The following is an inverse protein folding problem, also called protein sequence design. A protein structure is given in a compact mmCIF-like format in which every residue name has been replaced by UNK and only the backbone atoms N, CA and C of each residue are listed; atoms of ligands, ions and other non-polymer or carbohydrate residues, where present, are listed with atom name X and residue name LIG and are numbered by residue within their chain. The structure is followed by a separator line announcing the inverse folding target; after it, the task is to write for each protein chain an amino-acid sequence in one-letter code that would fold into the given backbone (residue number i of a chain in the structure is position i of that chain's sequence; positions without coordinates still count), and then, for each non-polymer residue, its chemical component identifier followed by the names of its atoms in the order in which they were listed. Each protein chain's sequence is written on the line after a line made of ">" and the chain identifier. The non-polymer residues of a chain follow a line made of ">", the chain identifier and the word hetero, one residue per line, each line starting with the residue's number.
data_IF_908805007184
#
_entry.id   IF_908805007184
#
_cell.length_a   1.000
_cell.length_b   1.000
_cell.length_c   1.000
_cell.angle_alpha   90.00
_cell.angle_beta   90.00
_cell.angle_gamma   90.00
#
_symmetry.space_group_name_H-M   'P 1'
#
loop_
_entity.id
_entity.type
_entity.pdbx_description
1 polymer ?
#
# COMPACT_ATOMS: atom_id res chain seq x y z
N UNK A 1 0.59 -13.26 11.97
CA UNK A 1 0.26 -13.04 10.50
C UNK A 1 1.45 -11.91 10.01
N UNK A 2 1.35 -10.49 10.44
CA UNK A 2 2.26 -9.41 9.82
C UNK A 2 3.67 -9.92 9.81
N UNK A 3 4.43 -10.23 11.16
CA UNK A 3 5.60 -11.27 11.21
C UNK A 3 6.38 -12.08 9.75
N UNK A 4 4.95 -12.70 10.31
CA UNK A 4 4.93 -14.16 8.96
C UNK A 4 4.88 -13.52 7.81
N UNK A 5 4.25 -12.74 7.07
CA UNK A 5 4.42 -11.89 5.98
C UNK A 5 5.96 -11.36 5.55
N UNK A 6 6.71 -10.54 6.56
CA UNK A 6 7.74 -10.05 6.48
C UNK A 6 8.44 -10.94 6.20
N UNK A 7 8.61 -11.97 7.01
CA UNK A 7 9.75 -13.13 6.61
C UNK A 7 9.51 -13.76 5.26
N UNK A 8 8.35 -14.04 5.02
CA UNK A 8 8.00 -14.57 3.37
C UNK A 8 8.73 -13.90 2.46
N UNK A 9 8.82 -12.21 2.94
CA UNK A 9 8.94 -11.38 1.85
C UNK A 9 10.39 -11.44 1.86
N UNK A 10 10.90 -11.10 2.63
CA UNK A 10 12.32 -11.04 2.94
C UNK A 10 12.70 -12.83 2.24
N UNK A 11 12.41 -13.81 2.33
CA UNK A 11 12.74 -15.07 1.95
C UNK A 11 12.87 -15.01 0.58
N UNK A 12 11.66 -14.21 -0.22
CA UNK A 12 11.20 -14.00 -1.95
C UNK A 12 12.58 -13.03 -2.15
N UNK A 13 12.77 -11.95 -1.45
CA UNK A 13 13.78 -11.19 -1.87
C UNK A 13 15.38 -11.68 -1.27
N UNK A 14 15.50 -12.72 -1.19
CA UNK A 14 16.53 -13.25 -0.92
C UNK A 14 16.65 -14.03 -2.71
N UNK A 15 15.51 -14.65 -2.28
CA UNK A 15 15.20 -15.86 -3.80
C UNK A 15 15.94 -15.00 -4.82
N UNK A 16 15.01 -13.61 -5.31
CA UNK A 16 15.62 -12.83 -6.49
C UNK A 16 16.76 -12.82 -5.99
N UNK A 17 17.49 -12.31 -4.81
CA UNK A 17 18.79 -11.93 -5.23
C UNK A 17 19.84 -13.12 -5.65
N UNK A 18 19.84 -14.06 -5.03
CA UNK A 18 20.47 -15.42 -5.59
C UNK A 18 20.11 -15.45 -7.29
N UNK A 19 18.95 -15.58 -7.56
CA UNK A 19 19.18 -15.69 -8.87
C UNK A 19 19.99 -14.31 -9.91
N UNK A 20 20.38 -13.11 -9.32
CA UNK A 20 21.28 -12.26 -9.65
C UNK A 20 22.22 -12.41 -9.81
N UNK A 21 22.93 -13.14 -8.69
CA UNK A 21 24.06 -13.76 -8.22
C UNK A 21 24.17 -15.12 -9.28
N UNK A 22 23.60 -15.61 -9.65
CA UNK A 22 23.50 -16.82 -10.92
C UNK A 22 23.88 -16.38 -11.77
N UNK A 23 23.19 -15.08 -12.86
CA UNK A 23 23.23 -14.47 -13.56
C UNK A 23 24.92 -13.94 -13.66
N UNK A 24 25.12 -13.23 -12.69
CA UNK A 24 26.16 -12.32 -12.73
C UNK A 24 27.46 -13.58 -12.78
N UNK A 25 27.13 -14.75 -11.94
CA UNK A 25 28.14 -15.97 -12.39
C UNK A 25 28.60 -16.11 -13.86
N UNK A 26 27.08 -16.69 -14.75
CA UNK A 26 27.34 -16.74 -16.00
C UNK A 26 27.72 -15.68 -16.53
N UNK A 27 27.76 -14.36 -16.95
CA UNK A 27 27.96 -13.25 -17.52
C UNK A 27 29.39 -13.48 -16.97
N UNK A 28 30.11 -13.79 -15.76
CA UNK A 28 31.56 -13.47 -15.67
C UNK A 28 32.28 -14.45 -16.41
N UNK A 29 31.66 -15.68 -16.95
CA UNK A 29 31.78 -17.38 -17.42
C UNK A 29 31.40 -16.91 -18.96
N UNK A 30 30.72 -15.98 -19.46
CA UNK A 30 31.26 -15.53 -20.55
C UNK A 30 32.09 -14.56 -21.08
N UNK A 31 32.22 -13.88 -20.63
CA UNK A 31 33.49 -12.70 -20.40
C UNK A 31 34.81 -13.34 -20.64
N UNK A 32 34.98 -14.48 -19.42
CA UNK A 32 36.01 -15.00 -19.36
C UNK A 32 36.71 -15.88 -20.65
N UNK A 33 35.15 -16.49 -21.00
CA UNK A 33 35.39 -17.33 -22.47
C UNK A 33 35.61 -16.37 -23.38
N UNK A 34 34.94 -15.34 -23.75
CA UNK A 34 34.58 -14.85 -25.21
C UNK A 34 35.29 -13.06 -24.95
N UNK A 35 36.20 -13.30 -23.75
CA UNK A 35 37.36 -11.74 -23.91
C UNK A 35 37.81 -10.88 -24.46
N UNK A 36 38.63 -12.08 -25.60
CA UNK A 36 38.91 -11.57 -26.57
C UNK A 36 38.18 -11.06 -28.02
N UNK A 37 37.39 -11.85 -28.03
CA UNK A 37 36.24 -11.44 -29.08
C UNK A 37 35.41 -10.35 -28.47
N UNK A 38 35.04 -9.13 -28.94
CA UNK A 38 33.87 -8.36 -28.56
C UNK A 38 32.51 -8.50 -29.42
N UNK A 39 32.64 -9.14 -30.34
CA UNK A 39 31.53 -9.22 -31.16
C UNK A 39 30.73 -10.27 -30.54
N UNK A 40 31.54 -11.66 -30.39
CA UNK A 40 31.19 -12.90 -30.24
C UNK A 40 30.78 -12.78 -28.24
N UNK A 41 31.34 -11.95 -27.50
CA UNK A 41 31.16 -11.06 -26.11
C UNK A 41 29.89 -10.74 -26.36
N UNK A 42 29.19 -9.60 -26.81
CA UNK A 42 28.11 -9.52 -27.06
C UNK A 42 27.15 -10.10 -27.42
N UNK A 43 27.01 -11.20 -28.67
CA UNK A 43 26.45 -11.97 -29.14
C UNK A 43 25.65 -13.13 -28.19
N UNK A 44 26.90 -13.15 -27.55
CA UNK A 44 26.50 -14.43 -26.42
C UNK A 44 25.91 -13.80 -25.20
N UNK A 45 26.38 -12.54 -24.90
CA UNK A 45 25.25 -11.92 -23.86
C UNK A 45 24.25 -11.61 -24.15
N UNK A 46 23.88 -10.66 -25.34
CA UNK A 46 22.21 -10.43 -25.75
C UNK A 46 21.60 -12.24 -26.11
N UNK A 47 21.92 -13.21 -26.26
CA UNK A 47 21.38 -14.23 -26.21
C UNK A 47 20.65 -14.76 -24.97
N UNK A 48 21.56 -14.33 -24.02
CA UNK A 48 21.52 -14.40 -22.51
C UNK A 48 20.82 -13.68 -22.07
N UNK A 49 20.82 -12.56 -22.22
CA UNK A 49 19.54 -11.75 -21.54
C UNK A 49 18.37 -12.08 -22.01
N UNK A 50 17.83 -12.64 -22.90
CA UNK A 50 16.70 -13.10 -23.13
C UNK A 50 16.46 -14.23 -21.96
N UNK A 51 17.33 -15.00 -22.01
CA UNK A 51 16.77 -16.18 -20.97
C UNK A 51 16.86 -15.90 -19.74
N UNK A 52 17.51 -14.80 -19.34
CA UNK A 52 17.93 -13.91 -17.69
C UNK A 52 16.55 -13.32 -17.69
N UNK A 53 16.57 -12.09 -18.63
CA UNK A 53 15.19 -11.11 -18.64
C UNK A 53 13.98 -12.27 -18.23
N UNK A 54 13.56 -13.21 -18.73
CA UNK A 54 12.41 -13.93 -18.72
C UNK A 54 12.71 -15.02 -16.95
N UNK A 55 13.92 -15.19 -17.04
CA UNK A 55 14.02 -15.57 -15.40
C UNK A 55 13.86 -14.49 -14.28
N UNK A 56 13.91 -13.44 -14.49
CA UNK A 56 13.81 -12.14 -13.39
C UNK A 56 12.32 -11.78 -13.30
N UNK A 57 11.76 -11.65 -14.67
CA UNK A 57 10.42 -11.16 -14.93
C UNK A 57 9.63 -11.98 -14.24
N UNK A 58 9.98 -13.58 -14.47
CA UNK A 58 9.15 -14.83 -13.66
C UNK A 58 9.07 -13.96 -11.97
N UNK A 59 10.10 -14.37 -11.27
CA UNK A 59 10.52 -14.15 -10.18
C UNK A 59 9.82 -12.56 -9.68
N UNK A 60 9.73 -11.76 -10.23
CA UNK A 60 8.92 -10.17 -10.45
C UNK A 60 7.24 -10.55 -10.33
N UNK A 61 7.13 -11.19 -11.26
CA UNK A 61 5.84 -11.91 -11.36
C UNK A 61 5.29 -12.50 -10.17
N UNK A 62 5.89 -13.57 -9.56
CA UNK A 62 5.57 -14.48 -8.60
C UNK A 62 5.36 -13.13 -7.55
N UNK A 63 6.65 -12.56 -7.00
CA UNK A 63 6.63 -11.71 -5.46
C UNK A 63 5.27 -10.54 -5.41
N UNK A 64 4.95 -9.94 -7.11
CA UNK A 64 4.02 -9.23 -6.86
C UNK A 64 2.43 -10.40 -6.63
N UNK A 65 2.67 -11.11 -7.44
CA UNK A 65 0.89 -12.29 -7.16
C UNK A 65 1.07 -12.93 -5.81
N UNK A 66 2.18 -12.92 -4.85
CA UNK A 66 2.26 -12.84 -3.65
C UNK A 66 1.94 -11.93 -2.93
N UNK A 67 2.52 -10.52 -3.53
CA UNK A 67 2.31 -9.71 -2.75
C UNK A 67 0.51 -9.29 -2.64
N UNK A 68 0.00 -9.52 -3.77
CA UNK A 68 -0.98 -9.62 -3.91
C UNK A 68 -2.15 -10.33 -3.14
N UNK A 69 -2.03 -11.73 -3.02
CA UNK A 69 -2.65 -12.40 -2.65
C UNK A 69 -2.48 -12.50 -1.10
N UNK A 70 -1.15 -11.96 -0.51
CA UNK A 70 -0.86 -11.66 1.21
C UNK A 70 -1.53 -10.19 1.27
N UNK A 71 -2.19 -9.29 0.36
CA UNK A 71 -3.08 -8.24 0.90
C UNK A 71 -4.24 -8.79 1.67
N UNK A 72 -4.42 -9.45 2.80
CA UNK A 72 -5.79 -9.84 3.40
C UNK A 72 -6.73 -8.89 3.11
N UNK A 73 -6.38 -6.94 3.73
CA UNK A 73 -7.53 -6.15 3.52
C UNK A 73 -8.07 -5.70 2.17
N UNK A 74 -9.27 -5.93 1.36
CA UNK A 74 -9.54 -5.29 -0.04
C UNK A 74 -9.35 -3.91 0.43
N UNK A 75 -9.40 -3.41 1.15
CA UNK A 75 -8.87 -1.89 1.59
C UNK A 75 -7.67 -1.62 1.21
N UNK A 76 -6.34 -2.55 1.45
CA UNK A 76 -4.87 -2.54 1.17
C UNK A 76 -4.92 -2.73 -0.55
N UNK A 77 -5.83 -3.62 -1.06
CA UNK A 77 -6.06 -3.97 -2.26
C UNK A 77 -6.56 -2.90 -3.21
N UNK A 78 -7.07 -2.29 -2.96
CA UNK A 78 -7.70 -0.69 -3.45
C UNK A 78 -7.16 0.49 -3.45
N UNK A 79 -5.82 0.42 -2.45
CA UNK A 79 -4.62 1.43 -2.65
C UNK A 79 -3.60 0.34 -3.43
N UNK A 80 -3.26 -0.43 -3.88
CA UNK A 80 -2.67 -1.26 -4.62
C UNK A 80 -2.40 -0.09 -6.03
N UNK A 81 -1.73 -0.08 -6.80
CA UNK A 81 -2.14 0.77 -7.82
C UNK A 81 -2.10 2.26 -7.47
N UNK A 82 -2.33 2.29 -6.43
CA UNK A 82 -2.46 3.89 -6.06
C UNK A 82 -1.52 4.97 -5.85
N UNK A 83 -0.70 4.90 -6.17
CA UNK A 83 0.79 5.53 -5.41
C UNK A 83 0.26 7.30 -5.13
N UNK A 84 0.87 7.67 -4.15
CA UNK A 84 1.31 8.62 -4.03
C UNK A 84 1.54 10.09 -4.09
N UNK A 85 2.80 9.74 -5.01
CA UNK A 85 3.30 10.43 -6.44
C UNK A 85 3.40 9.60 -7.45
N UNK A 86 2.61 9.57 -8.43
CA UNK A 86 2.46 9.14 -9.54
C UNK A 86 3.19 9.76 -10.61
N UNK A 87 4.24 9.31 -11.37
CA UNK A 87 5.00 9.91 -12.41
C UNK A 87 3.62 10.16 -13.29
N UNK A 88 4.09 11.63 -13.96
CA UNK A 88 2.88 12.65 -14.67
C UNK A 88 3.05 11.46 -15.80
N UNK A 89 3.55 10.70 -16.44
CA UNK A 89 3.27 10.13 -17.81
C UNK A 89 2.20 9.04 -17.35
N UNK A 90 1.78 8.55 -15.97
CA UNK A 90 1.19 7.41 -15.61
C UNK A 90 -0.17 8.19 -15.03
N UNK A 91 -0.08 9.51 -14.48
CA UNK A 91 -1.08 10.27 -13.88
C UNK A 91 -2.88 9.78 -14.74
N UNK A 92 -2.95 9.80 -15.56
CA UNK A 92 -4.38 9.27 -16.30
C UNK A 92 -4.45 7.85 -16.42
N UNK A 93 -3.72 7.09 -16.53
CA UNK A 93 -3.52 5.95 -16.27
C UNK A 93 -4.08 5.14 -15.21
N UNK A 94 -3.83 5.81 -14.04
CA UNK A 94 -4.48 5.41 -12.38
C UNK A 94 -5.78 5.06 -12.12
N UNK A 95 -6.21 6.27 -13.09
CA UNK A 95 -7.73 6.58 -13.20
C UNK A 95 -8.99 5.35 -13.49
N UNK A 96 -8.59 4.38 -14.08
CA UNK A 96 -9.12 3.24 -14.74
C UNK A 96 -8.45 2.00 -14.49
N UNK A 97 -8.65 0.94 -13.98
CA UNK A 97 -7.95 -0.49 -13.71
C UNK A 97 -7.49 -1.03 -14.59
N UNK A 98 -8.01 -0.52 -16.25
CA UNK A 98 -6.78 -1.51 -17.42
C UNK A 98 -5.64 -0.68 -17.40
N UNK A 99 -5.76 0.79 -17.28
CA UNK A 99 -4.35 1.68 -17.19
C UNK A 99 -3.54 1.40 -15.85
N UNK A 100 -3.90 1.26 -14.95
CA UNK A 100 -3.45 0.50 -13.69
C UNK A 100 -2.19 -0.72 -14.02
N UNK A 101 -3.13 -1.68 -14.66
CA UNK A 101 -2.38 -2.95 -15.04
C UNK A 101 -1.38 -2.88 -16.05
N UNK A 102 -1.53 -1.86 -16.76
CA UNK A 102 -0.40 -1.11 -18.06
C UNK A 102 0.18 -0.21 -17.10
N UNK A 103 0.36 0.45 -16.52
CA UNK A 103 1.60 0.55 -15.45
C UNK A 103 2.36 -0.30 -14.19
N UNK A 104 1.43 -1.10 -14.10
CA UNK A 104 2.15 -1.96 -13.56
C UNK A 104 3.28 -2.93 -14.30
N UNK A 105 2.58 -3.26 -15.46
CA UNK A 105 3.31 -3.94 -16.26
C UNK A 105 4.50 -3.12 -16.77
N UNK A 106 4.64 -2.00 -17.46
CA UNK A 106 5.99 -1.41 -17.29
C UNK A 106 6.66 -1.17 -16.30
N UNK A 107 6.12 -0.76 -14.62
CA UNK A 107 6.93 -0.85 -13.50
C UNK A 107 7.41 -2.23 -13.27
N UNK A 108 6.94 -3.12 -13.59
CA UNK A 108 7.77 -4.26 -13.86
C UNK A 108 8.55 -4.53 -14.46
N UNK A 109 8.25 -4.20 -15.92
CA UNK A 109 9.53 -4.16 -17.03
C UNK A 109 10.84 -3.42 -16.56
N UNK A 110 10.39 -2.70 -15.94
CA UNK A 110 11.35 -1.63 -15.78
C UNK A 110 12.70 -2.34 -14.10
N UNK A 111 11.49 -2.69 -13.27
CA UNK A 111 12.53 -3.22 -12.44
C UNK A 111 13.24 -4.48 -12.75
N UNK A 112 12.93 -5.58 -13.77
CA UNK A 112 13.68 -6.64 -14.25
C UNK A 112 14.76 -6.13 -15.04
N UNK A 113 14.79 -4.98 -15.48
CA UNK A 113 15.74 -4.19 -16.78
C UNK A 113 16.80 -3.92 -15.49
N UNK A 114 16.52 -3.20 -14.39
CA UNK A 114 17.50 -2.57 -13.62
C UNK A 114 17.90 -3.64 -12.69
N UNK A 115 17.30 -4.69 -12.45
CA UNK A 115 18.20 -6.48 -11.98
C UNK A 115 19.20 -6.48 -13.07
N UNK A 116 18.77 -6.70 -14.06
CA UNK A 116 19.59 -7.03 -15.37
C UNK A 116 21.17 -6.05 -15.52
N UNK A 117 20.67 -4.89 -15.36
CA UNK A 117 21.74 -4.14 -15.49
C UNK A 117 22.57 -4.28 -14.00
N UNK A 118 22.26 -4.06 -13.16
CA UNK A 118 22.72 -4.59 -11.79
C UNK A 118 23.13 -6.01 -11.74
N UNK A 119 23.39 -6.81 -12.48
CA UNK A 119 23.91 -8.26 -12.88
C UNK A 119 24.99 -7.83 -13.60
N UNK A 120 24.76 -7.31 -15.11
CA UNK A 120 25.96 -6.87 -15.64
C UNK A 120 27.30 -6.08 -15.36
N UNK A 121 26.81 -5.08 -14.12
CA UNK A 121 27.90 -4.14 -13.09
C UNK A 121 29.33 -5.63 -13.00
N UNK A 122 30.19 -5.00 -13.51
CA UNK A 122 31.82 -5.68 -12.91
C UNK A 122 32.80 -5.33 -11.75
N UNK A 123 33.37 -5.85 -11.07
CA UNK A 123 33.98 -5.78 -9.84
C UNK A 123 33.42 -5.06 -8.84
N UNK A 124 32.13 -5.34 -8.23
CA UNK A 124 31.47 -4.91 -7.38
C UNK A 124 30.95 -5.98 -6.15
N UNK A 125 31.22 -5.62 -5.10
CA UNK A 125 31.50 -6.35 -4.46
C UNK A 125 29.32 -6.63 -3.46
N UNK A 126 29.07 -8.00 -3.35
CA UNK A 126 27.69 -8.60 -3.45
C UNK A 126 27.08 -8.00 -2.19
N UNK A 127 27.73 -6.75 -1.06
CA UNK A 127 27.28 -5.76 -0.36
C UNK A 127 26.42 -4.93 -1.29
N UNK A 128 27.14 -4.22 -2.25
CA UNK A 128 26.80 -3.26 -3.00
C UNK A 128 25.57 -3.57 -4.05
N UNK A 129 25.97 -4.82 -4.81
CA UNK A 129 25.02 -5.16 -5.91
C UNK A 129 23.51 -5.59 -4.63
N UNK A 130 23.72 -6.23 -3.32
CA UNK A 130 22.38 -5.88 -2.84
C UNK A 130 21.15 -4.74 -2.68
N UNK A 131 22.38 -3.44 -1.90
CA UNK A 131 22.06 -2.31 -1.71
C UNK A 131 21.67 -2.00 -2.82
N UNK A 132 22.16 -1.96 -3.88
CA UNK A 132 21.17 -1.87 -5.73
C UNK A 132 19.62 -2.21 -6.11
N UNK A 133 19.89 -3.62 -5.45
CA UNK A 133 18.70 -4.38 -5.76
C UNK A 133 17.37 -3.68 -4.45
N UNK A 134 17.99 -3.57 -3.45
CA UNK A 134 17.14 -2.97 -2.27
C UNK A 134 16.28 -1.38 -2.52
N UNK A 135 17.35 -0.70 -3.27
CA UNK A 135 17.33 0.74 -4.07
C UNK A 135 16.27 0.25 -4.84
N UNK A 136 16.08 -0.08 -5.73
CA UNK A 136 15.38 -0.76 -7.37
C UNK A 136 13.94 -1.20 -6.58
N UNK A 137 14.07 -2.28 -5.82
CA UNK A 137 12.83 -3.10 -5.52
C UNK A 137 12.49 -1.42 -4.37
N UNK A 138 12.46 -1.15 -3.62
CA UNK A 138 11.94 0.00 -2.72
C UNK A 138 11.79 1.09 -4.20
N UNK A 139 11.77 1.86 -4.43
CA UNK A 139 11.31 2.34 -5.72
C UNK A 139 10.30 1.81 -6.53
N UNK A 140 10.39 0.76 -7.18
CA UNK A 140 9.14 -0.15 -7.26
C UNK A 140 8.22 -0.14 -6.36
N UNK A 141 8.55 -0.43 -5.14
CA UNK A 141 7.16 -0.99 -4.40
C UNK A 141 6.73 1.50 -4.22
N UNK A 142 7.27 2.13 -4.08
CA UNK A 142 6.87 3.37 -4.06
C UNK A 142 6.01 3.79 -4.99
N UNK A 143 6.77 3.50 -6.45
CA UNK A 143 5.76 3.79 -7.33
C UNK A 143 4.17 2.86 -7.58
N UNK A 144 4.14 1.44 -7.04
CA UNK A 144 3.04 1.27 -7.13
C UNK A 144 2.18 1.45 -6.09
N UNK A 145 2.68 2.45 -5.07
CA UNK A 145 2.20 1.97 -3.95
C UNK A 145 1.58 0.93 -2.77
N UNK A 146 2.82 -0.10 -3.14
CA UNK A 146 2.95 -1.24 -2.32
C UNK A 146 3.76 -0.96 -1.31
N UNK A 147 3.92 -0.09 -0.87
CA UNK A 147 4.59 0.57 0.35
C UNK A 147 3.52 -0.02 1.65
N UNK A 148 2.44 0.33 1.51
CA UNK A 148 1.26 0.05 2.77
C UNK A 148 1.24 -1.09 3.14
N UNK A 149 1.30 -2.41 2.41
CA UNK A 149 1.67 -3.63 2.67
C UNK A 149 2.10 -4.35 4.05
N UNK A 150 3.11 -3.63 4.32
CA UNK A 150 3.92 -3.64 5.34
C UNK A 150 3.15 -2.90 6.75
N UNK A 151 2.37 -2.15 6.40
CA UNK A 151 1.46 -1.30 7.44
C UNK A 151 0.78 -2.08 7.99
N UNK A 152 1.21 -1.70 9.61
CA UNK A 152 0.46 -2.58 10.73
C UNK A 152 -1.00 -1.96 10.50
N UNK A 153 -1.59 -3.48 10.37
CA UNK A 153 -3.31 -3.19 9.95
C UNK A 153 -4.29 -2.52 11.33
N UNK A 154 -3.58 -2.77 12.36
CA UNK A 154 -4.31 -2.93 13.62
C UNK A 154 -3.02 -1.74 14.76
N UNK A 155 -3.33 -0.17 13.91
CA UNK A 155 -2.42 0.97 15.22
C UNK A 155 -3.50 1.12 15.88
N UNK A 156 -3.14 2.01 17.37
CA UNK A 156 -4.15 2.40 17.88
C UNK A 156 -5.13 3.19 17.26
N UNK A 157 -4.61 4.07 16.40
CA UNK A 157 -6.10 5.08 15.35
C UNK A 157 -6.85 3.84 14.91
N UNK A 158 -6.51 3.26 14.22
CA UNK A 158 -7.22 1.90 13.75
C UNK A 158 -8.32 1.55 14.34
N UNK A 159 -7.46 0.89 15.83
CA UNK A 159 -8.85 0.18 16.60
C UNK A 159 -9.90 1.12 17.20
N UNK A 160 -8.96 2.71 17.51
CA UNK A 160 -10.01 3.55 17.90
C UNK A 160 -11.33 3.68 16.75
N UNK A 161 -10.71 3.90 15.32
CA UNK A 161 -11.74 3.90 14.49
C UNK A 161 -12.87 2.71 14.28
N UNK A 162 -12.29 1.84 14.68
CA UNK A 162 -13.21 0.23 14.79
C UNK A 162 -14.33 0.92 15.78
N UNK A 163 -13.75 1.06 17.22
CA UNK A 163 -14.51 0.72 18.22
C UNK A 163 -15.14 2.51 18.04
N UNK A 164 -15.33 2.90 17.48
CA UNK A 164 -16.11 4.27 16.93
C UNK A 164 -17.45 4.35 15.96
N UNK A 165 -17.11 3.48 15.18
CA UNK A 165 -17.88 3.16 13.67
C UNK A 165 -18.28 1.67 14.68
N UNK A 166 -18.29 1.41 15.31
CA UNK A 166 -19.32 -0.03 15.78
C UNK A 166 -19.86 0.64 16.80
N UNK A 167 -20.07 1.41 17.56
CA UNK A 167 -20.90 1.99 18.78
C UNK A 167 -21.62 2.93 17.96
N UNK A 168 -21.06 3.48 17.02
CA UNK A 168 -21.94 4.16 16.21
C UNK A 168 -22.84 3.39 15.27
N UNK A 169 -22.40 2.01 15.04
CA UNK A 169 -23.61 1.13 13.97
C UNK A 169 -22.92 1.57 12.60
N UNK A 170 -22.33 2.56 12.15
CA UNK A 170 -21.89 2.91 11.44
C UNK A 170 -21.16 1.35 10.36
N UNK A 171 -19.90 0.68 10.84
CA UNK A 171 -19.57 -0.07 10.86
C UNK A 171 -19.13 -0.15 9.40
N UNK A 172 -18.43 0.06 8.54
CA UNK A 172 -17.48 0.26 7.19
C UNK A 172 -17.12 -0.96 6.67
N UNK A 173 -16.81 -1.93 7.55
CA UNK A 173 -16.20 -2.96 7.31
C UNK A 173 -14.86 -3.21 7.06
N UNK A 174 -14.11 -2.08 6.76
CA UNK A 174 -12.63 -1.93 6.52
C UNK A 174 -11.88 -2.55 7.37
N UNK A 175 -12.27 -2.08 8.67
CA UNK A 175 -10.97 -2.99 10.04
C UNK A 175 -12.20 -3.58 10.50
N UNK A 176 -11.95 -4.72 10.63
CA UNK A 176 -13.21 -5.86 11.59
C UNK A 176 -12.01 -6.53 12.21
N UNK A 177 -12.23 -7.62 13.88
CA UNK A 177 -11.80 -8.55 14.84
C UNK A 177 -11.57 -9.60 13.63
N UNK A 178 -10.74 -10.19 12.81
CA UNK A 178 -10.71 -11.94 12.79
C UNK A 178 -10.53 -12.79 13.04
N UNK A 179 -9.93 -12.72 14.80
CA UNK A 179 -9.76 -13.99 15.41
C UNK A 179 -11.15 -14.01 16.23
N UNK A 180 -11.39 -15.27 16.58
CA UNK A 180 -12.57 -15.61 17.36
C UNK A 180 -12.52 -14.85 18.46
N UNK A 181 -11.73 -14.68 19.41
CA UNK A 181 -11.88 -13.69 20.99
C UNK A 181 -12.07 -12.56 20.46
N UNK A 182 -11.03 -12.00 19.34
CA UNK A 182 -12.04 -10.46 19.04
C UNK A 182 -12.90 -9.97 18.64
N UNK A 183 -13.54 -11.25 18.02
CA UNK A 183 -15.17 -10.54 17.30
C UNK A 183 -16.05 -11.17 18.25
N UNK A 184 -15.69 -11.61 19.56
CA UNK A 184 -16.70 -11.64 20.71
C UNK A 184 -16.36 -10.92 21.87
N UNK A 185 -15.16 -9.95 21.92
CA UNK A 185 -14.93 -8.81 21.99
C UNK A 185 -15.50 -7.81 21.68
N UNK A 186 -15.74 -7.70 20.27
CA UNK A 186 -16.35 -6.39 19.69
C UNK A 186 -18.15 -6.60 19.72
N UNK A 187 -18.75 -7.87 19.87
CA UNK A 187 -19.76 -8.24 20.56
C UNK A 187 -19.99 -7.71 21.64
N UNK A 188 -19.41 -7.86 22.88
CA UNK A 188 -19.37 -7.34 24.09
C UNK A 188 -19.30 -6.04 24.22
N UNK A 189 -18.77 -5.27 23.56
CA UNK A 189 -18.35 -3.87 23.23
C UNK A 189 -19.53 -3.11 22.56
N UNK A 190 -20.38 -3.94 21.73
CA UNK A 190 -21.13 -3.65 21.05
C UNK A 190 -22.28 -3.47 21.68
N UNK A 191 -22.60 -4.85 22.28
CA UNK A 191 -24.02 -4.50 23.39
C UNK A 191 -24.05 -3.41 24.70
N UNK A 192 -23.10 -3.48 25.03
CA UNK A 192 -22.64 -2.26 26.32
C UNK A 192 -22.73 -0.72 25.58
N UNK A 193 -21.69 -0.97 24.62
CA UNK A 193 -21.57 0.40 23.50
C UNK A 193 -22.68 1.55 23.08
N UNK A 194 -23.51 0.68 22.13
CA UNK A 194 -24.41 1.16 21.74
C UNK A 194 -25.57 1.52 22.66
N UNK A 195 -26.15 1.15 23.47
CA UNK A 195 -27.39 1.46 24.50
C UNK A 195 -26.75 2.88 25.51
N UNK A 196 -25.57 3.16 25.85
CA UNK A 196 -24.72 4.19 26.30
C UNK A 196 -24.58 5.50 25.20
N UNK A 197 -24.31 5.03 24.13
CA UNK A 197 -24.53 6.24 23.24
C UNK A 197 -25.47 6.95 23.00
N UNK A 198 -26.60 5.94 22.60
CA UNK A 198 -28.07 6.14 22.50
C UNK A 198 -28.68 7.20 23.79
N UNK A 199 -28.10 6.85 25.30
CA UNK A 199 -28.22 7.50 26.39
C UNK A 199 -27.73 9.21 26.12
N UNK A 200 -26.16 8.92 26.07
CA UNK A 200 -26.07 10.11 25.52
C UNK A 200 -26.07 11.16 24.75
N UNK A 201 -26.60 10.28 23.45
CA UNK A 201 -27.13 11.43 22.09
C UNK A 201 -28.38 11.95 22.47
N UNK A 202 -29.25 11.22 23.60
CA UNK A 202 -30.70 11.95 23.98
C UNK A 202 -30.32 12.80 25.06
N UNK A 203 -29.12 13.09 25.81
CA UNK A 203 -29.03 14.64 26.63
C UNK A 203 -28.58 15.05 25.74
N UNK A 204 -27.61 15.14 24.58
CA UNK A 204 -27.14 15.90 24.16
C UNK A 204 -27.98 16.50 23.08
N UNK A 205 -28.65 15.37 22.56
CA UNK A 205 -30.72 16.04 21.83
C UNK A 205 -30.92 17.32 22.32
N UNK A 206 -31.22 16.61 23.77
CA UNK A 206 -32.54 17.73 24.63
C UNK A 206 -31.22 19.10 25.16
N UNK A 207 -30.38 18.78 25.31
CA UNK A 207 -29.46 20.13 25.43
C UNK A 207 -29.33 21.07 24.11
N UNK A 208 -29.59 20.75 22.67
CA UNK A 208 -28.99 21.57 21.43
C UNK A 208 -30.00 21.64 21.84
N UNK A 209 -31.57 21.27 21.76
CA UNK A 209 -32.59 22.03 21.91
C UNK A 209 -32.85 23.29 22.58
N UNK A 210 -32.72 22.63 23.95
CA UNK A 210 -32.84 23.65 24.56
C UNK A 210 -32.30 25.00 24.45
N UNK A 211 -30.72 24.87 23.76
CA UNK A 211 -30.12 25.75 23.67
C UNK A 211 -30.37 26.65 21.85
N UNK A 212 -30.86 25.64 21.08
CA UNK A 212 -31.96 26.04 20.02
C UNK A 212 -33.08 27.42 20.16
N UNK A 213 -33.80 27.01 21.25
CA UNK A 213 -34.89 27.31 21.82
C UNK A 213 -34.53 28.95 22.65
N UNK A 214 -33.69 28.76 23.25
CA UNK A 214 -33.13 30.08 23.71
C UNK A 214 -32.88 31.19 22.86
N UNK A 215 -32.07 30.67 21.66
CA UNK A 215 -31.43 31.71 21.03
C UNK A 215 -32.55 31.72 20.07
N UNK A 216 -33.28 30.99 19.51
CA UNK A 216 -34.76 31.90 18.49
C UNK A 216 -35.56 32.42 19.60
N UNK A 217 -36.03 32.52 20.89
CA UNK A 217 -36.32 32.87 21.53
C UNK A 217 -35.72 34.66 21.73
N UNK A 218 -34.22 34.61 21.99
CA UNK A 218 -33.26 35.51 22.13
C UNK A 218 -33.15 36.07 20.37
N UNK A 219 -33.10 35.93 19.88
CA UNK A 219 -33.59 36.35 18.09
C UNK A 219 -34.59 37.00 17.98
N UNK A 220 -35.85 36.69 18.09
CA UNK A 220 -37.27 36.85 17.83
C UNK A 220 -36.96 38.53 19.28
N UNK A 221 -36.70 38.09 20.16
CA UNK A 221 -36.69 39.53 20.87
C UNK A 221 -36.24 40.64 20.83
N UNK A 222 -34.33 40.43 19.74
CA UNK A 222 -33.82 41.18 19.14
C UNK A 222 -34.86 41.81 17.94
N UNK A 223 -35.19 41.06 17.40
CA UNK A 223 -35.94 41.70 15.91
C UNK A 223 -37.19 42.60 16.31
N UNK A 224 -37.85 41.88 17.55
CA UNK A 224 -39.05 42.91 17.86
C UNK A 224 -38.21 44.62 18.50
N UNK A 225 -37.50 44.61 19.02
CA UNK A 225 -36.76 45.33 19.52
C UNK A 225 -36.05 46.19 18.51
N UNK A 226 -36.04 45.89 17.19
CA UNK A 226 -35.56 46.58 16.12
C UNK A 226 -36.56 46.84 15.55
N UNK A 227 -37.58 46.20 15.31
CA UNK A 227 -38.99 46.62 14.41
C UNK A 227 -39.44 47.92 15.40
N UNK A 228 -39.45 48.15 16.64
CA UNK A 228 -39.94 48.98 17.18
C UNK A 228 -39.19 49.98 17.28
N UNK A 229 -37.84 49.83 17.30
CA UNK A 229 -36.76 50.76 16.87
C UNK A 229 -36.87 51.64 15.88
N UNK A 230 -37.54 51.16 14.43
CA UNK A 230 -37.62 51.53 13.33
C UNK A 230 -38.78 52.18 13.53
N UNK A 231 -39.91 51.91 14.30
CA UNK A 231 -41.38 52.63 14.16
C UNK A 231 -41.71 54.22 14.95
N UNK A 232 -39.95 54.47 15.21
CA UNK A 232 -39.74 55.55 16.22
C UNK A 232 -39.27 56.40 15.36
#
# INVERSE_FOLDING_TARGET
>A
MLNQKKVYFDWEEHSMHQIILNIEKVIRQIRFKYGNNRFELNENIRVYKRFALNGIDKAVYWYILNMYHLSDQESYKAKILQPQYPEIIWLNHFSNNFGQMYALRNYTEQLSLRYWEIALEENVSPIVVRRKMNAALFRFKTLTGLTHLFTPTWTFWNAMFLAVTTYTTIGYGNITAQSKLGRLAVMLYATIGIPLVLMILHKLGRQSFRVLERFWIQFMRSLLFLFLKIKV
#
